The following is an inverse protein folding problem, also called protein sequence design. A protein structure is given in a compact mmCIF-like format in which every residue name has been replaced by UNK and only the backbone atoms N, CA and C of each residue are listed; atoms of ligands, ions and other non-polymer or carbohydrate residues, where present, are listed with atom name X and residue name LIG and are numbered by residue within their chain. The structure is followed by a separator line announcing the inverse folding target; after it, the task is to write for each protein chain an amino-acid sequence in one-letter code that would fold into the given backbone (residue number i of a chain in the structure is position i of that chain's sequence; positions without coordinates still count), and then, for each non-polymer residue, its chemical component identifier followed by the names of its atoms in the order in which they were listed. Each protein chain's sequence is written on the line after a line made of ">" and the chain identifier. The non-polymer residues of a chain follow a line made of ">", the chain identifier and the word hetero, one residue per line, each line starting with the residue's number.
data_IF_850677629452
#
_entry.id   IF_850677629452
#
_cell.length_a   1.000
_cell.length_b   1.000
_cell.length_c   1.000
_cell.angle_alpha   90.00
_cell.angle_beta   90.00
_cell.angle_gamma   90.00
#
_symmetry.space_group_name_H-M   'P 1'
#
loop_
_entity.id
_entity.type
_entity.pdbx_description
1 polymer ?
#
# COMPACT_ATOMS: atom_id res chain seq x y z
N UNK A 1 -28.04 -18.72 32.35
CA UNK A 1 -26.58 -18.37 32.61
C UNK A 1 -25.58 -18.24 31.62
N UNK A 2 -25.84 -19.98 30.90
CA UNK A 2 -24.55 -20.45 30.11
C UNK A 2 -25.05 -19.43 28.82
N UNK A 3 -25.81 -18.99 28.67
CA UNK A 3 -25.64 -18.04 27.23
C UNK A 3 -24.60 -16.41 27.32
N UNK A 4 -25.32 -15.82 28.81
CA UNK A 4 -24.10 -14.87 28.70
C UNK A 4 -22.75 -14.72 28.79
N UNK A 5 -22.32 -16.22 29.13
CA UNK A 5 -21.15 -16.50 29.26
C UNK A 5 -20.39 -16.22 27.93
N UNK A 6 -20.92 -17.67 27.12
CA UNK A 6 -20.58 -17.99 25.91
C UNK A 6 -20.56 -16.98 25.07
N UNK A 7 -21.68 -15.80 24.86
CA UNK A 7 -21.49 -14.23 24.33
C UNK A 7 -19.78 -13.37 24.91
N UNK A 8 -20.05 -13.65 26.20
CA UNK A 8 -18.97 -12.99 26.49
C UNK A 8 -17.35 -13.41 25.60
N UNK A 9 -17.08 -14.93 25.88
CA UNK A 9 -16.46 -15.68 25.22
C UNK A 9 -15.82 -15.09 23.81
N UNK A 10 -16.87 -15.31 22.99
CA UNK A 10 -16.93 -14.69 21.75
C UNK A 10 -16.48 -13.86 21.48
N UNK A 11 -16.82 -12.30 21.96
CA UNK A 11 -16.79 -11.51 21.91
C UNK A 11 -14.85 -11.08 21.83
N UNK A 12 -14.23 -11.84 23.38
CA UNK A 12 -12.97 -11.61 23.74
C UNK A 12 -12.59 -12.49 22.65
N UNK A 13 -12.69 -13.57 22.13
CA UNK A 13 -11.81 -14.24 21.06
C UNK A 13 -12.04 -13.09 19.81
N UNK A 14 -13.17 -13.20 19.21
CA UNK A 14 -12.99 -11.65 18.17
C UNK A 14 -12.06 -10.38 18.32
N UNK A 15 -12.01 -10.08 19.82
CA UNK A 15 -11.14 -9.03 20.01
C UNK A 15 -9.74 -9.17 19.46
N UNK A 16 -9.07 -10.33 20.24
CA UNK A 16 -8.03 -10.95 20.55
C UNK A 16 -8.07 -11.30 19.12
N UNK A 17 -8.25 -12.01 17.90
CA UNK A 17 -8.50 -12.43 16.69
C UNK A 17 -8.21 -10.89 15.74
N UNK A 18 -9.04 -10.35 16.29
CA UNK A 18 -8.60 -8.42 15.74
C UNK A 18 -7.05 -7.99 16.27
N UNK A 19 -6.87 -7.94 17.40
CA UNK A 19 -5.24 -7.77 17.22
C UNK A 19 -4.54 -8.40 17.12
N UNK A 20 -3.99 -9.67 16.81
CA UNK A 20 -3.72 -10.47 16.14
C UNK A 20 -3.45 -10.53 14.60
N UNK A 21 -4.49 -9.80 14.30
CA UNK A 21 -4.28 -9.27 12.80
C UNK A 21 -4.11 -8.12 12.66
N UNK A 22 -4.43 -7.26 13.25
CA UNK A 22 -3.66 -5.75 13.19
C UNK A 22 -2.28 -5.63 13.42
N UNK A 23 -1.82 -6.55 14.57
CA UNK A 23 -0.45 -6.77 14.99
C UNK A 23 0.77 -7.54 13.57
N UNK A 24 -0.40 -8.33 13.38
CA UNK A 24 0.30 -8.91 12.08
C UNK A 24 0.37 -8.40 10.78
N UNK A 25 -0.45 -7.16 10.94
CA UNK A 25 -0.05 -5.76 9.45
C UNK A 25 1.02 -5.27 9.92
N UNK A 26 0.84 -4.96 11.22
CA UNK A 26 2.09 -4.27 11.96
C UNK A 26 3.85 -4.67 11.44
N UNK A 27 3.64 -5.83 12.10
CA UNK A 27 4.99 -6.60 11.70
C UNK A 27 5.30 -6.41 10.05
N UNK A 28 4.64 -6.82 8.88
CA UNK A 28 4.94 -6.73 7.66
C UNK A 28 4.74 -5.24 7.40
N UNK A 29 4.42 -4.33 7.77
CA UNK A 29 4.69 -3.23 7.45
C UNK A 29 5.96 -3.09 7.92
N UNK A 30 6.36 -2.93 9.10
CA UNK A 30 7.77 -2.84 9.20
C UNK A 30 9.04 -3.41 8.75
N UNK A 31 8.58 -5.32 8.27
CA UNK A 31 9.16 -5.80 7.45
C UNK A 31 9.30 -5.23 6.06
N UNK A 32 8.12 -4.97 5.40
CA UNK A 32 8.70 -4.04 4.22
C UNK A 32 9.20 -2.69 3.98
N UNK A 33 9.08 -1.59 5.56
CA UNK A 33 9.96 -0.29 5.55
C UNK A 33 11.32 -1.43 5.32
N UNK A 34 11.58 -2.35 6.21
CA UNK A 34 13.23 -2.82 6.69
C UNK A 34 13.85 -3.07 4.84
N UNK A 35 12.88 -3.96 4.46
CA UNK A 35 13.15 -4.27 2.76
C UNK A 35 13.37 -3.19 1.82
N UNK A 36 12.39 -1.78 1.88
CA UNK A 36 12.40 -1.15 1.17
C UNK A 36 13.75 -0.23 1.62
N UNK A 37 14.48 0.08 3.18
CA UNK A 37 15.62 1.08 3.18
C UNK A 37 16.72 0.44 2.65
N UNK A 38 16.79 -0.83 2.98
CA UNK A 38 17.62 -1.98 2.44
C UNK A 38 18.03 -1.87 0.72
N UNK A 39 17.02 -2.27 0.02
CA UNK A 39 17.36 -1.78 -1.69
C UNK A 39 17.37 -0.59 -1.60
N UNK A 40 16.79 0.76 -0.96
CA UNK A 40 17.36 1.87 -0.82
C UNK A 40 19.05 2.90 -0.91
N UNK A 41 19.25 1.41 0.35
CA UNK A 41 21.10 1.91 0.86
C UNK A 41 21.72 0.95 -0.33
N UNK A 42 21.49 0.19 -1.36
CA UNK A 42 21.66 -0.81 -2.47
C UNK A 42 21.68 0.05 -3.36
N UNK A 43 20.67 1.11 -3.94
CA UNK A 43 20.82 2.06 -5.24
C UNK A 43 21.42 3.09 -5.00
N UNK A 44 21.33 3.91 -3.53
CA UNK A 44 22.30 4.87 -2.76
C UNK A 44 23.90 4.22 -3.78
N UNK A 45 24.20 3.46 -3.34
CA UNK A 45 26.28 2.55 -3.16
C UNK A 45 25.98 2.94 -4.99
N UNK A 46 24.81 2.63 -5.82
CA UNK A 46 24.89 1.76 -7.34
C UNK A 46 24.58 3.46 -8.15
N UNK A 47 24.48 4.39 -7.49
CA UNK A 47 24.15 5.64 -7.81
C UNK A 47 25.44 6.42 -8.69
N UNK A 48 25.27 6.22 -10.04
CA UNK A 48 26.16 7.14 -10.99
C UNK A 48 26.02 8.27 -11.32
N UNK A 49 26.40 9.64 -10.68
CA UNK A 49 26.50 10.90 -10.45
C UNK A 49 26.07 11.73 -12.21
N UNK A 50 26.37 10.62 -13.02
CA UNK A 50 26.81 11.13 -14.45
C UNK A 50 25.78 10.81 -15.29
N UNK A 51 24.83 10.13 -14.73
CA UNK A 51 23.37 9.84 -15.29
C UNK A 51 22.45 11.00 -14.75
N UNK A 52 22.48 12.03 -14.94
CA UNK A 52 21.37 13.58 -14.52
C UNK A 52 19.91 12.40 -15.35
N UNK A 53 19.12 11.59 -15.03
CA UNK A 53 17.75 11.34 -14.90
C UNK A 53 17.36 12.32 -14.05
N UNK A 54 16.07 12.96 -14.41
CA UNK A 54 15.12 13.95 -13.65
C UNK A 54 14.66 12.70 -12.79
N UNK A 55 15.04 12.65 -11.64
CA UNK A 55 14.71 12.00 -10.72
C UNK A 55 12.81 12.56 -10.25
N UNK A 56 11.91 12.10 -10.00
CA UNK A 56 10.36 12.33 -9.96
C UNK A 56 10.76 12.56 -8.64
N UNK A 57 10.16 14.04 -8.36
CA UNK A 57 10.24 14.65 -6.97
C UNK A 57 9.26 13.57 -5.85
N UNK A 58 8.71 13.05 -6.31
CA UNK A 58 7.67 12.22 -5.25
C UNK A 58 7.41 11.02 -6.18
N UNK A 59 6.69 9.88 -5.47
CA UNK A 59 5.88 8.67 -6.73
C UNK A 59 5.50 7.89 -5.72
N UNK A 60 4.19 6.87 -6.13
CA UNK A 60 3.58 5.90 -5.12
C UNK A 60 3.40 4.63 -5.84
N UNK A 61 3.69 3.78 -4.92
CA UNK A 61 3.74 2.48 -5.36
C UNK A 61 2.83 1.29 -4.53
N UNK A 62 2.34 0.41 -4.87
CA UNK A 62 1.28 -0.48 -4.00
C UNK A 62 2.21 -2.40 -4.14
N UNK A 63 1.94 -2.64 -2.88
CA UNK A 63 2.52 -3.76 -3.15
C UNK A 63 1.43 -4.83 -2.24
N UNK A 64 1.09 -5.84 -2.83
CA UNK A 64 -0.13 -6.84 -2.50
C UNK A 64 -0.61 -7.62 -3.99
N UNK A 65 -1.57 -7.92 -3.47
CA UNK A 65 -2.37 -8.33 -2.55
C UNK A 65 -2.12 -9.19 -1.65
N UNK A 66 -2.05 -9.51 -0.47
CA UNK A 66 -1.39 -10.27 0.95
C UNK A 66 -3.02 -10.73 1.61
N UNK A 67 -3.03 -12.45 1.10
CA UNK A 67 -4.54 -12.78 1.99
C UNK A 67 -3.95 -12.88 3.69
N UNK A 68 -5.02 -12.19 4.41
CA UNK A 68 -4.95 -12.99 5.75
C UNK A 68 -6.25 -14.07 6.09
N UNK A 69 -5.86 -14.84 7.44
CA UNK A 69 -5.15 -14.48 8.63
C UNK A 69 -3.64 -15.04 7.96
N UNK A 70 -2.33 -14.38 8.66
CA UNK A 70 -1.19 -14.66 8.30
C UNK A 70 -0.31 -15.83 9.34
N UNK A 71 -0.71 -17.14 8.96
CA UNK A 71 -0.32 -17.95 9.51
C UNK A 71 1.20 -17.98 9.92
N UNK A 72 2.20 -17.72 10.39
CA UNK A 72 3.15 -17.94 11.02
C UNK A 72 4.43 -18.10 10.04
N UNK A 73 4.52 -17.15 9.32
CA UNK A 73 5.37 -17.00 8.19
C UNK A 73 5.06 -15.90 6.96
N UNK A 74 5.93 -15.37 6.37
CA UNK A 74 6.09 -14.49 5.13
C UNK A 74 4.76 -14.36 4.19
N UNK A 75 4.33 -13.08 4.20
CA UNK A 75 2.87 -12.86 3.68
C UNK A 75 2.76 -13.89 2.47
N UNK A 76 2.16 -14.83 2.37
CA UNK A 76 1.92 -15.28 0.88
C UNK A 76 1.26 -14.46 0.35
N UNK A 77 1.44 -13.75 -1.18
CA UNK A 77 1.10 -13.40 -1.92
C UNK A 77 -0.32 -13.88 -2.45
N UNK A 78 -1.56 -14.30 -1.90
CA UNK A 78 -2.07 -15.11 -2.65
C UNK A 78 -3.29 -14.06 -2.99
N UNK A 79 -3.18 -13.97 -4.36
CA UNK A 79 -4.24 -12.84 -4.76
C UNK A 79 -5.59 -13.48 -5.20
N UNK A 80 -6.16 -14.88 -4.49
CA UNK A 80 -6.96 -15.66 -4.34
C UNK A 80 -7.54 -15.98 -2.94
N UNK A 81 -8.33 -15.66 -2.77
CA UNK A 81 -9.08 -15.39 -1.26
C UNK A 81 -10.79 -15.63 -0.78
N UNK A 82 -10.57 -16.45 -0.04
CA UNK A 82 -12.00 -16.82 0.32
C UNK A 82 -12.92 -15.58 0.57
N UNK A 83 -14.48 -15.53 0.33
CA UNK A 83 -15.38 -14.40 0.80
C UNK A 83 -15.12 -14.69 2.07
N UNK A 84 -15.12 -13.11 2.85
CA UNK A 84 -15.09 -13.24 4.49
C UNK A 84 -13.51 -13.14 4.66
N UNK A 85 -12.87 -13.63 4.05
CA UNK A 85 -11.28 -13.30 4.19
C UNK A 85 -10.96 -11.96 3.85
N UNK A 86 -10.01 -11.54 4.26
CA UNK A 86 -9.35 -9.96 4.42
C UNK A 86 -8.16 -9.46 3.46
N UNK A 87 -8.07 -9.35 2.62
CA UNK A 87 -6.57 -9.05 1.83
C UNK A 87 -5.95 -7.40 2.09
N UNK A 88 -4.93 -7.47 2.46
CA UNK A 88 -4.13 -6.34 2.88
C UNK A 88 -3.16 -5.62 1.57
N UNK A 89 -3.43 -4.99 1.20
CA UNK A 89 -2.64 -3.88 0.11
C UNK A 89 -1.46 -3.12 0.54
N UNK A 90 -0.11 -2.86 0.67
CA UNK A 90 0.34 -1.63 1.12
C UNK A 90 1.02 -0.71 0.09
N UNK A 91 0.57 0.53 0.44
CA UNK A 91 0.82 1.70 -0.36
C UNK A 91 2.06 1.99 0.02
N UNK A 92 3.23 2.99 -1.14
CA UNK A 92 4.29 3.60 -0.60
C UNK A 92 4.34 4.45 -0.82
N UNK A 93 4.38 5.80 -0.51
CA UNK A 93 4.83 7.00 -1.22
C UNK A 93 5.96 7.19 -0.77
N UNK A 94 6.71 7.76 -1.88
CA UNK A 94 8.34 7.62 -2.10
C UNK A 94 8.60 9.22 -2.36
N UNK A 95 9.62 10.14 -1.75
CA UNK A 95 9.62 11.08 -1.78
C UNK A 95 11.14 11.29 -2.03
N UNK A 96 11.66 11.84 -2.83
CA UNK A 96 12.96 12.13 -3.69
C UNK A 96 13.97 12.97 -2.53
N UNK A 97 14.74 12.12 -1.64
CA UNK A 97 15.63 12.23 -1.27
C UNK A 97 17.08 13.09 -1.58
N UNK A 98 17.46 12.86 -3.03
CA UNK A 98 18.70 13.49 -4.00
C UNK A 98 18.19 14.50 -4.57
N UNK A 99 19.13 15.05 -4.93
CA UNK A 99 19.29 15.96 -5.95
C UNK A 99 20.23 17.86 -5.81
N UNK A 100 20.46 18.59 -6.74
CA UNK A 100 20.29 19.81 -6.33
C UNK A 100 18.88 20.21 -6.89
N UNK A 101 17.85 21.29 -6.83
CA UNK A 101 18.51 22.16 -5.47
C UNK A 101 18.26 21.89 -4.15
N UNK A 102 19.58 22.05 -3.12
CA UNK A 102 19.74 21.77 -1.52
C UNK A 102 18.25 22.97 -1.18
N UNK A 103 17.35 23.12 -0.57
CA UNK A 103 17.01 21.70 0.23
C UNK A 103 16.65 20.38 -0.86
N UNK A 104 16.93 19.30 -0.42
CA UNK A 104 16.21 17.99 -1.62
C UNK A 104 14.00 18.16 -1.36
N UNK A 105 13.74 17.55 -2.60
CA UNK A 105 12.78 17.31 -2.76
C UNK A 105 11.42 16.54 -1.80
N UNK A 106 12.28 16.19 -0.76
CA UNK A 106 11.84 15.38 0.14
C UNK A 106 11.58 16.58 1.31
N UNK A 107 12.79 17.25 1.72
CA UNK A 107 13.14 18.47 2.28
C UNK A 107 11.95 19.29 1.99
N UNK A 108 11.62 19.53 0.87
CA UNK A 108 10.80 20.61 0.89
C UNK A 108 9.24 20.53 0.85
N UNK A 109 9.01 19.05 0.49
CA UNK A 109 7.52 18.78 0.25
C UNK A 109 7.40 18.11 1.95
N UNK A 110 8.09 17.09 2.50
CA UNK A 110 7.97 16.96 4.02
C UNK A 110 8.58 17.62 4.62
N UNK A 111 8.87 18.17 4.83
CA UNK A 111 9.37 19.43 5.63
C UNK A 111 8.30 20.30 5.80
N UNK A 112 7.34 20.68 5.04
CA UNK A 112 6.11 21.54 5.37
C UNK A 112 4.98 20.47 6.12
N UNK A 113 5.37 19.22 6.14
CA UNK A 113 3.86 18.39 6.98
C UNK A 113 2.84 18.43 5.56
N UNK A 114 3.25 18.93 4.78
CA UNK A 114 1.96 18.98 3.54
C UNK A 114 1.18 17.69 4.31
N UNK A 115 -0.71 17.95 4.01
CA UNK A 115 -1.46 16.87 3.98
C UNK A 115 -1.35 15.78 2.73
N UNK A 116 -1.38 14.86 2.60
CA UNK A 116 -1.89 13.79 1.47
C UNK A 116 -2.93 13.11 1.39
N UNK A 117 -3.73 12.28 0.86
CA UNK A 117 -4.41 11.40 0.82
C UNK A 117 -4.42 10.39 -0.31
N UNK A 118 -4.88 8.96 0.12
CA UNK A 118 -4.45 8.36 -0.94
C UNK A 118 -5.92 7.68 -1.21
N UNK A 119 -6.09 7.30 -2.42
CA UNK A 119 -8.27 6.99 -2.69
C UNK A 119 -7.87 5.80 -3.33
N UNK A 120 -8.69 4.80 -2.90
CA UNK A 120 -8.47 3.49 -3.30
C UNK A 120 -10.30 3.37 -4.07
N UNK A 121 -9.89 3.06 -4.98
CA UNK A 121 -11.56 2.54 -5.68
C UNK A 121 -11.94 1.42 -6.08
N UNK A 122 -12.45 0.19 -5.66
CA UNK A 122 -12.71 -1.13 -6.03
C UNK A 122 -13.74 -1.46 -7.02
N UNK A 123 -13.50 -2.11 -7.78
CA UNK A 123 -14.60 -2.29 -9.37
C UNK A 123 -14.69 -4.28 -8.89
N UNK A 124 -15.86 -4.73 -9.08
CA UNK A 124 -16.28 -6.18 -9.11
C UNK A 124 -15.58 -5.82 -10.25
N UNK A 125 -15.24 -6.65 -11.08
CA UNK A 125 -15.10 -6.88 -12.60
C UNK A 125 -16.11 -8.31 -13.31
N UNK A 126 -15.91 -8.91 -12.26
CA UNK A 126 -17.54 -10.33 -12.79
C UNK A 126 -18.76 -9.64 -12.68
N UNK A 127 -19.29 -8.49 -11.78
CA UNK A 127 -20.21 -7.72 -12.14
C UNK A 127 -20.08 -6.29 -12.86
N UNK A 128 -19.33 -6.08 -13.14
CA UNK A 128 -18.85 -4.44 -13.69
C UNK A 128 -19.55 -3.43 -13.03
N UNK A 129 -19.38 -3.65 -11.52
CA UNK A 129 -19.91 -2.55 -10.22
C UNK A 129 -18.99 -2.23 -9.64
N UNK A 130 -19.18 -0.84 -9.38
CA UNK A 130 -18.22 -0.20 -8.07
C UNK A 130 -18.74 -0.75 -6.95
N UNK A 131 -17.72 -0.95 -6.33
CA UNK A 131 -17.94 -2.08 -4.96
C UNK A 131 -17.26 -0.54 -4.03
N UNK A 132 -18.41 0.10 -3.41
CA UNK A 132 -18.36 1.00 -2.63
C UNK A 132 -18.12 0.34 -1.03
N UNK A 133 -18.30 -0.60 -0.65
CA UNK A 133 -17.89 -1.33 0.60
C UNK A 133 -16.50 -1.40 0.36
N UNK A 134 -15.36 -1.64 -0.40
CA UNK A 134 -14.50 -1.78 -0.63
C UNK A 134 -13.53 -0.56 -0.98
N UNK A 135 -13.62 0.81 -1.09
CA UNK A 135 -13.54 1.66 -1.70
C UNK A 135 -13.71 2.80 -0.13
N UNK A 136 -12.50 3.99 -0.54
CA UNK A 136 -12.41 4.94 0.30
C UNK A 136 -10.87 5.31 0.21
N UNK A 137 -10.66 6.32 1.65
CA UNK A 137 -9.65 6.98 1.60
C UNK A 137 -8.85 7.08 2.99
N UNK A 138 -7.70 7.08 2.42
CA UNK A 138 -5.96 7.22 3.59
C UNK A 138 -5.68 8.49 3.62
N UNK A 139 -5.91 8.74 4.75
CA UNK A 139 -5.24 10.40 5.08
C UNK A 139 -4.25 10.30 6.15
N UNK A 140 -3.40 11.27 5.51
CA UNK A 140 -2.38 11.72 6.88
C UNK A 140 -1.35 12.89 6.17
N UNK A 141 -0.38 13.06 7.24
CA UNK A 141 1.07 14.10 7.11
C UNK A 141 1.95 13.49 6.34
N UNK A 142 2.80 14.31 5.35
CA UNK A 142 3.93 14.21 4.77
C UNK A 142 4.95 14.52 6.09
N UNK A 143 6.24 13.71 6.13
CA UNK A 143 7.22 13.91 6.90
C UNK A 143 8.65 13.76 5.66
N UNK A 144 9.65 14.49 6.59
CA UNK A 144 10.73 14.72 6.07
C UNK A 144 11.48 13.36 5.54
N UNK A 145 10.76 12.02 5.68
CA UNK A 145 10.86 10.69 5.14
C UNK A 145 11.68 10.39 3.60
N UNK A 146 12.08 9.43 3.35
CA UNK A 146 12.02 8.68 2.03
C UNK A 146 10.89 7.97 1.85
N UNK A 147 10.46 7.42 2.65
CA UNK A 147 8.98 6.45 2.63
C UNK A 147 8.25 6.35 3.54
N UNK A 148 7.09 6.52 2.92
CA UNK A 148 5.59 6.40 4.00
C UNK A 148 4.60 5.48 3.68
N UNK A 149 4.21 4.10 4.35
CA UNK A 149 3.39 3.03 4.23
C UNK A 149 2.47 3.29 4.90
N UNK A 150 1.39 2.53 4.08
CA UNK A 150 -0.26 2.82 4.52
C UNK A 150 -0.90 1.17 4.25
N UNK A 151 -1.38 1.18 4.84
CA UNK A 151 -1.99 -0.74 4.72
C UNK A 151 -3.43 -0.20 4.36
N UNK A 152 -3.98 -0.97 3.13
CA UNK A 152 -5.38 -0.94 3.16
C UNK A 152 -6.15 -2.37 3.54
N UNK A 153 -6.73 -2.64 3.77
CA UNK A 153 -7.53 -3.63 4.43
C UNK A 153 -8.76 -3.90 3.60
N UNK A 154 -9.76 -4.59 2.77
CA UNK A 154 -10.20 -4.89 2.24
C UNK A 154 -10.71 -6.75 2.21
N UNK A 155 -12.23 -6.28 2.80
CA UNK A 155 -12.89 -7.69 2.97
C UNK A 155 -14.09 -8.07 2.28
N UNK A 156 -14.32 -8.63 0.57
CA UNK A 156 -14.88 -8.89 -0.07
C UNK A 156 -15.80 -9.50 0.80
N UNK A 157 -17.34 -9.50 0.18
CA UNK A 157 -18.43 -10.03 1.35
C UNK A 157 -19.55 -11.13 0.00
N UNK A 158 -18.80 -10.84 -1.62
CA UNK A 158 -18.99 -11.58 -2.65
C UNK A 158 -17.89 -12.18 -3.42
N UNK A 159 -18.48 -13.34 -4.26
CA UNK A 159 -17.55 -13.82 -4.96
C UNK A 159 -17.38 -12.99 -6.44
N UNK A 160 -16.17 -12.82 -6.83
CA UNK A 160 -15.74 -12.33 -8.19
C UNK A 160 -14.56 -11.62 -8.21
N UNK A 161 -13.75 -11.65 -9.13
CA UNK A 161 -12.73 -10.89 -9.85
C UNK A 161 -12.67 -9.22 -9.25
N UNK A 162 -11.70 -8.80 -8.70
CA UNK A 162 -11.65 -6.95 -7.85
C UNK A 162 -10.92 -6.83 -8.64
N UNK A 163 -10.34 -5.38 -8.83
CA UNK A 163 -9.97 -4.64 -9.19
C UNK A 163 -9.86 -3.26 -8.22
N UNK A 164 -8.31 -2.94 -8.09
CA UNK A 164 -8.58 -1.34 -7.18
C UNK A 164 -7.46 -0.86 -7.55
N UNK A 165 -8.11 0.09 -7.91
CA UNK A 165 -7.60 1.47 -8.94
C UNK A 165 -6.89 2.73 -7.54
N UNK A 166 -5.78 2.83 -7.21
CA UNK A 166 -4.78 3.61 -6.44
C UNK A 166 -4.83 4.79 -6.72
N UNK A 167 -4.98 5.60 -6.39
CA UNK A 167 -4.39 7.23 -6.50
C UNK A 167 -3.88 8.09 -5.28
N UNK A 168 -3.03 8.97 -5.48
CA UNK A 168 -2.41 9.36 -4.47
C UNK A 168 -2.47 11.17 -5.38
N UNK A 169 -2.65 12.25 -3.67
CA UNK A 169 -2.47 13.15 -4.19
C UNK A 169 -1.98 14.23 -2.98
N UNK A 170 -0.79 14.96 -2.80
CA UNK A 170 -0.61 15.52 -1.96
C UNK A 170 -1.31 17.16 -1.94
N UNK A 171 -1.54 17.48 -1.29
CA UNK A 171 -2.67 19.07 -0.69
C UNK A 171 -1.46 20.12 0.06
N UNK A 172 -2.20 21.11 -0.73
CA UNK A 172 -1.53 22.43 0.13
C UNK A 172 -1.95 22.01 1.90
N UNK A 173 -1.19 23.38 1.82
CA UNK A 173 -1.64 23.47 3.77
C UNK A 173 -2.92 24.01 3.83
N UNK A 174 -3.76 24.55 2.75
CA UNK A 174 -5.16 24.53 3.35
C UNK A 174 -6.44 23.48 2.36
N UNK A 175 -5.78 22.43 2.41
CA UNK A 175 -6.28 21.00 1.49
C UNK A 175 -7.14 21.00 0.52
N UNK A 176 -6.31 22.21 -0.76
CA UNK A 176 -6.26 21.70 -1.96
C UNK A 176 -5.63 21.50 -2.62
N UNK A 177 -6.26 20.71 -3.81
CA UNK A 177 -4.99 19.46 -4.25
C UNK A 177 -4.15 20.26 -5.01
N UNK A 178 -2.62 19.91 -4.92
CA UNK A 178 -1.71 20.70 -5.54
C UNK A 178 -1.67 19.44 -6.57
N UNK A 179 -2.17 20.33 -7.79
CA UNK A 179 -1.90 19.13 -9.24
C UNK A 179 -0.93 18.56 -9.61
N UNK A 180 0.74 19.38 -9.23
CA UNK A 180 1.69 18.67 -9.97
C UNK A 180 1.85 17.44 -8.90
N UNK A 181 1.66 17.25 -7.75
CA UNK A 181 1.77 15.85 -6.78
C UNK A 181 0.29 14.76 -7.05
N UNK A 182 -0.28 15.06 -8.22
CA UNK A 182 -1.76 14.19 -7.98
C UNK A 182 -1.42 13.19 -9.07
N UNK A 183 -1.49 11.70 -8.74
CA UNK A 183 -1.26 10.90 -9.59
C UNK A 183 -1.52 9.65 -9.34
N UNK A 184 -1.51 8.15 -10.53
CA UNK A 184 -1.93 6.93 -10.13
C UNK A 184 -0.87 6.58 -9.21
N UNK A 185 -0.77 5.25 -8.67
CA UNK A 185 0.16 3.97 -8.92
C UNK A 185 1.08 3.71 -10.07
N UNK A 186 2.51 4.21 -9.65
CA UNK A 186 3.24 3.86 -10.78
C UNK A 186 3.56 2.76 -11.31
N UNK A 187 3.60 2.06 -10.03
CA UNK A 187 4.48 0.27 -10.01
C UNK A 187 3.23 -0.52 -8.77
N UNK A 188 3.25 -1.75 -8.96
CA UNK A 188 2.42 -2.37 -8.44
C UNK A 188 3.39 -3.99 -8.48
N UNK A 189 3.28 -4.21 -7.44
CA UNK A 189 4.25 -5.37 -7.07
C UNK A 189 3.77 -6.39 -6.50
N UNK A 190 3.99 -7.97 -6.55
CA UNK A 190 3.86 -8.67 -5.98
C UNK A 190 4.98 -9.47 -5.56
N UNK A 191 5.10 -10.04 -4.31
CA UNK A 191 6.37 -10.79 -3.81
C UNK A 191 6.32 -11.99 -4.60
N UNK A 192 5.03 -12.42 -5.14
CA UNK A 192 5.32 -13.66 -6.00
C UNK A 192 6.35 -13.57 -7.78
N UNK A 193 6.06 -12.48 -8.18
CA UNK A 193 6.90 -12.21 -9.56
C UNK A 193 8.23 -12.54 -9.58
N UNK A 194 9.20 -12.55 -8.25
CA UNK A 194 10.52 -11.71 -8.60
C UNK A 194 11.34 -13.32 -8.36
N UNK A 195 11.02 -14.20 -8.26
CA UNK A 195 11.91 -15.27 -7.72
C UNK A 195 12.95 -15.39 -9.21
N UNK A 196 12.43 -15.50 -10.14
CA UNK A 196 13.33 -15.88 -11.57
C UNK A 196 13.98 -14.24 -12.32
N UNK A 197 13.43 -13.40 -12.54
CA UNK A 197 13.76 -11.84 -13.29
C UNK A 197 14.62 -10.83 -12.84
N UNK A 198 15.78 -10.80 -13.60
CA UNK A 198 15.99 -9.02 -13.28
C UNK A 198 15.33 -8.73 -12.98
N UNK A 199 14.91 -7.89 -11.99
CA UNK A 199 14.68 -6.10 -12.14
C UNK A 199 14.74 -5.83 -12.58
N UNK A 200 15.30 -5.98 -14.18
CA UNK A 200 15.07 -4.32 -14.82
C UNK A 200 14.28 -3.65 -15.59
N UNK A 201 13.69 -2.75 -14.56
CA UNK A 201 12.50 -1.83 -15.30
C UNK A 201 11.28 -2.58 -16.44
N UNK A 202 10.27 -3.32 -15.48
CA UNK A 202 8.94 -3.62 -16.26
C UNK A 202 8.23 -1.91 -15.13
N UNK A 203 8.44 -0.91 -16.32
CA UNK A 203 7.84 -0.07 -15.77
C UNK A 203 6.21 -0.18 -16.29
N UNK A 204 5.38 -0.66 -15.22
CA UNK A 204 3.81 -1.21 -15.38
C UNK A 204 3.09 -0.22 -14.92
N UNK A 205 3.03 1.12 -15.95
CA UNK A 205 2.30 2.10 -15.73
C UNK A 205 0.70 1.56 -15.63
N UNK A 206 0.24 2.63 -14.05
CA UNK A 206 -1.56 2.67 -14.15
C UNK A 206 -2.01 1.65 -13.79
N UNK A 207 -1.13 -0.03 -13.81
CA UNK A 207 -2.77 -1.21 -13.64
C UNK A 207 -3.60 -0.82 -12.03
N UNK A 208 -4.39 -1.73 -11.98
CA UNK A 208 -5.49 -2.21 -10.80
C UNK A 208 -4.54 -3.22 -10.01
N UNK A 209 -4.54 -3.24 -8.54
CA UNK A 209 -4.21 -4.32 -7.81
C UNK A 209 -5.40 -5.40 -8.31
N UNK A 210 -5.12 -6.59 -8.66
CA UNK A 210 -6.29 -7.69 -8.66
C UNK A 210 -6.07 -8.49 -7.28
N UNK A 211 -7.37 -9.05 -7.50
CA UNK A 211 -7.52 -10.34 -6.34
C UNK A 211 -8.73 -10.93 -6.73
N UNK A 212 -9.16 -12.59 -6.42
CA UNK A 212 -10.27 -12.85 -6.92
C UNK A 212 -10.73 -13.88 -5.59
N UNK A 213 -12.36 -13.30 -5.57
CA UNK A 213 -13.05 -13.74 -4.56
C UNK A 213 -13.93 -14.97 -4.45
N UNK A 214 -13.41 -16.25 -4.10
CA UNK A 214 -13.96 -17.52 -4.29
C UNK A 214 -15.16 -17.66 -2.70
N UNK A 215 -15.68 -18.62 -2.91
CA UNK A 215 -16.90 -19.53 -2.39
C UNK A 215 -15.87 -20.68 -1.20
#
# INVERSE_FOLDING_TARGET
>A
MAVATAKRELVAAKGAEVEKAELAVEELQAALLERLEAAYEEAKASWRPEIAAPTNWWDIMAIGPFSAPFDLGFPKPNPIVRVGQSVVIFTVLFLNPFGPPMPSPMQIIGGALLPYRIMYDTTNVTTVSHDAALSGTVNGNLAPVPFILNAITLTPNAPGLYEVNLRAQILTAMSTTMVPFAGYASRIDSIHASIFGPSGLAVRFEQPVRFDAYV
#
